data_IF_314644189814
#
_entry.id   IF_314644189814
#
_cell.length_a   1.000
_cell.length_b   1.000
_cell.length_c   1.000
_cell.angle_alpha   90.00
_cell.angle_beta   90.00
_cell.angle_gamma   90.00
#
_symmetry.space_group_name_H-M   'P 1'
#
loop_
_entity.id
_entity.type
_entity.pdbx_description
1 polymer ?
#
# COMPACT_ATOMS: atom_id res chain seq x y z
N UNK A 1 22.06 -27.39 -61.58
CA UNK A 1 21.81 -26.28 -61.18
C UNK A 1 21.08 -25.67 -60.17
N UNK A 2 20.99 -26.80 -58.95
CA UNK A 2 19.93 -26.10 -57.64
C UNK A 2 21.05 -26.61 -56.45
N UNK A 3 21.53 -25.28 -56.11
CA UNK A 3 22.03 -25.05 -55.17
C UNK A 3 22.29 -23.59 -54.20
N UNK A 4 21.87 -22.62 -55.18
CA UNK A 4 21.76 -21.52 -54.83
C UNK A 4 20.22 -20.83 -54.45
N UNK A 5 19.33 -21.75 -54.66
CA UNK A 5 17.91 -21.28 -54.69
C UNK A 5 17.10 -21.19 -52.77
N UNK A 6 17.78 -22.13 -52.35
CA UNK A 6 17.65 -22.34 -50.61
C UNK A 6 18.16 -21.15 -49.68
N UNK A 7 19.74 -20.68 -49.90
CA UNK A 7 20.25 -19.93 -49.59
C UNK A 7 19.23 -18.55 -49.12
N UNK A 8 18.97 -17.76 -50.14
CA UNK A 8 17.50 -16.31 -50.34
C UNK A 8 16.57 -16.70 -49.49
N UNK A 9 16.19 -17.70 -49.23
CA UNK A 9 14.59 -18.14 -48.88
C UNK A 9 15.09 -17.87 -47.13
N UNK A 10 15.76 -18.31 -46.57
CA UNK A 10 16.44 -18.16 -45.63
C UNK A 10 17.03 -16.78 -45.03
N UNK A 11 17.20 -15.93 -45.59
CA UNK A 11 18.09 -14.57 -45.44
C UNK A 11 16.76 -13.98 -45.36
N UNK A 12 15.79 -13.96 -46.16
CA UNK A 12 13.98 -13.44 -46.17
C UNK A 12 13.43 -13.77 -44.58
N UNK A 13 13.26 -14.95 -44.31
CA UNK A 13 12.40 -15.37 -43.13
C UNK A 13 13.24 -14.80 -42.29
N UNK A 14 14.73 -14.59 -41.79
CA UNK A 14 15.26 -13.76 -41.19
C UNK A 14 14.83 -12.51 -41.02
N UNK A 15 15.11 -11.88 -41.95
CA UNK A 15 14.76 -10.88 -41.80
C UNK A 15 13.31 -10.30 -41.73
N UNK A 16 12.51 -11.30 -41.87
CA UNK A 16 10.62 -10.83 -41.50
C UNK A 16 10.56 -11.54 -40.13
N UNK A 17 11.32 -12.44 -39.15
CA UNK A 17 11.06 -13.23 -37.94
C UNK A 17 11.84 -11.29 -37.59
N UNK A 18 12.77 -11.06 -37.95
CA UNK A 18 13.23 -9.78 -36.87
C UNK A 18 12.41 -8.18 -36.98
N UNK A 19 11.78 -7.82 -38.11
CA UNK A 19 10.27 -7.05 -38.42
C UNK A 19 9.50 -7.43 -37.35
N UNK A 20 9.23 -8.42 -36.76
CA UNK A 20 7.57 -8.86 -36.47
C UNK A 20 7.82 -8.89 -34.93
N UNK A 21 9.34 -9.24 -34.54
CA UNK A 21 9.30 -9.91 -32.82
C UNK A 21 9.35 -8.00 -32.00
N UNK A 22 9.11 -6.67 -32.56
CA UNK A 22 9.67 -5.49 -31.97
C UNK A 22 8.48 -4.61 -31.27
N UNK A 23 7.18 -5.44 -31.42
CA UNK A 23 5.66 -4.65 -30.92
C UNK A 23 5.67 -5.35 -29.51
N UNK A 24 6.98 -5.62 -28.66
CA UNK A 24 6.33 -5.57 -27.27
C UNK A 24 6.12 -3.68 -26.76
N UNK A 25 4.20 -3.65 -26.80
CA UNK A 25 3.85 -2.52 -26.03
C UNK A 25 4.21 -2.92 -24.65
N UNK A 26 5.15 -2.36 -24.02
CA UNK A 26 5.17 -2.17 -22.54
C UNK A 26 4.35 -0.59 -22.25
N UNK A 27 3.66 -0.76 -22.49
CA UNK A 27 2.33 0.40 -22.34
C UNK A 27 0.97 0.00 -22.11
N UNK A 28 1.18 -0.45 -20.00
CA UNK A 28 0.16 0.43 -19.57
C UNK A 28 0.38 -0.24 -18.30
N UNK A 29 1.60 0.07 -17.84
CA UNK A 29 1.70 0.79 -16.44
C UNK A 29 0.95 1.80 -15.64
N UNK A 30 -0.43 1.90 -15.76
CA UNK A 30 -1.25 3.11 -14.78
C UNK A 30 -0.74 3.94 -14.62
N UNK A 31 -0.71 5.44 -15.15
CA UNK A 31 0.09 6.54 -14.36
C UNK A 31 -0.96 6.79 -13.27
N UNK A 32 -1.33 6.13 -12.05
CA UNK A 32 -1.65 5.78 -11.41
C UNK A 32 -1.19 7.45 -10.41
N UNK A 33 -0.04 7.76 -10.41
CA UNK A 33 0.64 8.83 -9.63
C UNK A 33 0.58 9.96 -10.28
N UNK A 34 -0.22 10.00 -11.76
CA UNK A 34 -0.61 10.99 -12.34
C UNK A 34 -1.98 12.07 -11.18
N UNK A 35 -2.49 10.98 -10.86
CA UNK A 35 -3.77 11.45 -9.58
C UNK A 35 -3.41 10.89 -8.21
N UNK A 36 -2.66 10.15 -8.01
CA UNK A 36 -2.52 9.92 -6.50
C UNK A 36 -0.24 9.92 -5.92
N UNK A 37 -0.36 11.25 -6.38
CA UNK A 37 1.42 11.51 -6.54
C UNK A 37 1.53 11.57 -5.11
N UNK A 38 0.57 11.73 -4.25
CA UNK A 38 1.18 11.72 -2.74
C UNK A 38 1.17 10.52 -1.65
N UNK A 39 0.97 9.28 -2.15
CA UNK A 39 0.89 8.21 -1.84
C UNK A 39 2.18 7.63 -1.05
N UNK A 40 3.20 8.27 -2.19
CA UNK A 40 5.07 7.55 -2.09
C UNK A 40 5.50 8.97 -1.63
N UNK A 41 5.25 9.97 -1.30
CA UNK A 41 5.70 11.04 -0.94
C UNK A 41 7.23 11.38 0.29
N UNK A 42 6.42 10.25 1.22
CA UNK A 42 6.92 10.31 2.37
C UNK A 42 8.48 9.88 2.48
N UNK A 43 9.39 9.79 3.76
CA UNK A 43 10.76 9.44 3.62
C UNK A 43 10.34 8.19 3.65
N UNK A 44 9.79 7.34 4.17
CA UNK A 44 10.21 5.74 4.20
C UNK A 44 8.77 5.23 3.39
N UNK A 45 9.24 4.50 2.27
CA UNK A 45 7.99 3.61 1.52
C UNK A 45 8.44 2.11 1.24
N UNK A 46 6.89 2.26 1.35
CA UNK A 46 7.19 0.17 1.63
C UNK A 46 7.08 -0.07 0.24
N UNK A 47 8.33 -0.76 0.15
CA UNK A 47 8.85 -1.69 -1.33
C UNK A 47 7.68 -1.88 -2.04
N UNK A 48 5.99 -2.90 -1.55
CA UNK A 48 5.75 -3.53 -2.51
C UNK A 48 5.06 -2.06 -2.81
N UNK A 49 4.42 -1.29 -1.94
CA UNK A 49 3.90 -0.05 -2.95
C UNK A 49 4.53 0.75 -4.37
N UNK A 50 5.84 0.73 -3.83
CA UNK A 50 7.20 0.95 -5.03
C UNK A 50 6.88 0.44 -5.99
N UNK A 51 7.25 -1.20 -5.67
CA UNK A 51 7.06 -2.15 -6.90
C UNK A 51 5.73 -2.32 -7.99
N UNK A 52 4.72 -2.28 -7.21
CA UNK A 52 3.40 -2.69 -8.38
C UNK A 52 2.01 -2.29 -7.48
N UNK A 53 1.51 -1.21 -7.96
CA UNK A 53 0.68 -0.65 -6.60
C UNK A 53 -0.81 -2.12 -6.71
N UNK A 54 -0.89 -3.15 -8.25
CA UNK A 54 -1.26 -4.20 -8.19
C UNK A 54 -1.74 -5.13 -7.50
N UNK A 55 -0.47 -4.73 -6.56
CA UNK A 55 -0.44 -6.41 -5.37
C UNK A 55 -1.43 -6.17 -4.39
N UNK A 56 -1.84 -4.79 -3.90
CA UNK A 56 -3.08 -4.59 -2.77
C UNK A 56 -4.00 -4.14 -3.51
N UNK A 57 -4.19 -3.18 -4.29
CA UNK A 57 -5.40 -2.61 -5.19
C UNK A 57 -5.82 -3.51 -6.60
N UNK A 58 -7.13 -3.30 -6.61
CA UNK A 58 -7.53 -4.11 -8.05
C UNK A 58 -7.05 -2.45 -8.83
N UNK A 59 -6.65 -3.29 -10.55
CA UNK A 59 -5.85 -2.10 -10.75
C UNK A 59 -6.27 -2.47 -11.72
N UNK A 60 -7.26 -1.43 -12.68
CA UNK A 60 -8.06 -1.47 -13.67
C UNK A 60 -8.41 0.18 -14.30
N UNK A 61 -8.96 0.34 -15.91
CA UNK A 61 -8.64 1.34 -16.86
C UNK A 61 -9.67 2.51 -15.76
N UNK A 62 -9.60 3.23 -16.13
CA UNK A 62 -10.07 4.87 -15.53
C UNK A 62 -11.78 4.54 -16.32
N UNK A 63 -13.28 5.44 -15.40
CA UNK A 63 -13.42 5.39 -14.28
C UNK A 63 -12.87 4.09 -13.31
N UNK A 64 -11.72 4.10 -12.24
CA UNK A 64 -11.49 2.91 -11.27
C UNK A 64 -12.60 2.38 -11.34
N UNK A 65 -12.82 1.04 -11.06
CA UNK A 65 -14.08 -0.10 -11.29
C UNK A 65 -14.96 0.39 -10.09
N UNK A 66 -16.32 0.48 -10.28
CA UNK A 66 -16.97 0.96 -9.00
C UNK A 66 -17.80 -0.40 -7.97
N UNK A 67 -17.06 -1.24 -7.57
CA UNK A 67 -17.30 -2.45 -7.73
C UNK A 67 -17.35 -2.40 -5.78
N UNK A 68 -17.24 -1.18 -5.29
CA UNK A 68 -17.95 -1.54 -3.94
C UNK A 68 -16.98 -1.38 -2.54
N UNK A 69 -15.34 -1.58 -3.79
CA UNK A 69 -14.33 -2.22 -2.14
C UNK A 69 -13.87 -0.99 -2.03
N UNK A 70 -13.79 -0.91 -0.55
CA UNK A 70 -13.02 0.03 -0.03
C UNK A 70 -11.72 0.32 -0.70
N UNK A 71 -11.40 1.80 -1.28
CA UNK A 71 -9.81 2.02 -1.60
C UNK A 71 -10.03 0.90 -2.97
N UNK A 72 -10.27 0.38 -3.29
CA UNK A 72 -10.47 -1.08 -4.80
C UNK A 72 -9.26 -2.34 -3.56
N UNK A 73 -9.48 -2.44 -2.70
CA UNK A 73 -8.44 -3.33 -2.37
C UNK A 73 -9.05 -4.88 -2.62
N UNK A 74 -8.27 -5.57 -2.75
CA UNK A 74 -8.06 -6.69 -3.49
C UNK A 74 -8.57 -8.26 -2.64
N UNK A 75 -8.77 -7.77 -1.66
CA UNK A 75 -8.81 -8.50 0.00
C UNK A 75 -9.17 -7.22 1.33
N UNK A 76 -9.84 -8.20 2.04
CA UNK A 76 -9.83 -7.40 3.69
C UNK A 76 -7.61 -7.59 3.56
N UNK A 77 -7.98 -5.94 4.37
CA UNK A 77 -7.03 -5.39 4.57
C UNK A 77 -5.50 -6.60 5.64
N UNK A 78 -6.21 -6.86 6.62
CA UNK A 78 -5.22 -7.67 7.60
C UNK A 78 -4.61 -9.06 6.32
N UNK A 79 -5.84 -9.51 5.70
CA UNK A 79 -5.62 -10.57 4.69
C UNK A 79 -4.78 -9.97 4.10
N UNK A 80 -4.06 -9.05 3.22
CA UNK A 80 -3.49 -8.87 2.65
C UNK A 80 -2.33 -8.68 3.06
N UNK A 81 -2.05 -8.10 4.30
CA UNK A 81 -0.39 -8.00 4.96
C UNK A 81 -0.23 -9.10 5.10
N UNK A 82 -0.99 -10.22 5.98
CA UNK A 82 -0.68 -11.76 6.31
C UNK A 82 -0.36 -12.26 5.23
N UNK A 83 -0.57 -11.76 3.99
CA UNK A 83 0.30 -13.11 2.69
C UNK A 83 1.86 -12.96 2.85
N UNK A 84 1.75 -11.94 2.93
CA UNK A 84 3.82 -11.45 2.98
C UNK A 84 4.26 -11.49 4.71
N UNK A 85 3.63 -10.84 5.76
CA UNK A 85 4.37 -10.66 7.25
C UNK A 85 2.98 -11.68 7.79
N UNK A 86 4.23 -12.51 7.76
CA UNK A 86 3.84 -14.11 8.62
C UNK A 86 3.78 -13.51 10.27
N UNK A 87 2.70 -13.38 10.77
CA UNK A 87 2.36 -13.39 12.15
C UNK A 87 3.30 -13.77 12.50
N UNK A 88 3.80 -15.01 13.12
CA UNK A 88 5.28 -15.84 13.96
C UNK A 88 6.35 -15.01 13.54
N UNK A 89 6.62 -14.85 12.39
CA UNK A 89 7.75 -14.41 12.06
C UNK A 89 8.27 -12.97 13.03
N UNK A 90 6.78 -11.88 12.60
CA UNK A 90 7.30 -10.69 13.20
C UNK A 90 6.81 -10.59 14.85
N UNK A 91 6.21 -11.82 15.32
CA UNK A 91 6.36 -12.11 16.78
C UNK A 91 7.79 -11.63 16.92
N UNK A 92 8.55 -13.33 16.63
CA UNK A 92 9.98 -13.57 16.92
C UNK A 92 10.76 -12.74 16.26
N UNK A 93 10.69 -11.27 15.65
CA UNK A 93 11.40 -9.90 15.26
C UNK A 93 11.30 -8.99 16.03
N UNK A 94 10.33 -8.72 17.07
CA UNK A 94 9.83 -8.14 17.40
C UNK A 94 9.15 -7.03 16.68
N UNK A 95 8.72 -7.20 15.61
CA UNK A 95 8.07 -6.05 14.88
C UNK A 95 6.34 -6.07 15.06
N UNK A 96 5.67 -7.01 16.08
CA UNK A 96 4.30 -6.63 16.69
C UNK A 96 2.78 -7.11 15.49
N UNK A 97 2.87 -8.22 16.16
CA UNK A 97 0.90 -8.48 15.94
C UNK A 97 0.57 -9.28 17.49
N UNK A 98 0.46 -8.24 18.28
CA UNK A 98 -0.64 -8.32 19.33
C UNK A 98 -0.53 -8.57 20.76
N UNK A 99 0.04 -8.09 21.87
CA UNK A 99 -0.27 -8.51 23.22
C UNK A 99 -1.66 -7.70 23.73
N UNK A 100 -1.89 -6.69 23.47
CA UNK A 100 -3.32 -5.78 23.53
C UNK A 100 -4.15 -5.64 23.00
N UNK A 101 -4.10 -5.65 21.77
CA UNK A 101 -5.24 -5.22 20.87
C UNK A 101 -5.31 -5.71 20.11
N UNK A 102 -7.00 -6.87 19.93
CA UNK A 102 -7.85 -7.33 18.70
C UNK A 102 -7.27 -6.45 17.60
N UNK A 103 -6.72 -7.11 16.04
CA UNK A 103 -6.58 -6.14 15.02
C UNK A 103 -7.79 -6.47 14.17
N UNK A 104 -9.07 -6.57 15.15
CA UNK A 104 -10.47 -7.20 13.95
C UNK A 104 -10.92 -6.56 14.31
N UNK A 105 -11.44 -5.41 14.85
CA UNK A 105 -12.47 -4.30 15.77
C UNK A 105 -13.58 -4.43 14.52
N UNK A 106 -14.87 -3.95 15.02
CA UNK A 106 -15.35 -3.50 14.12
C UNK A 106 -15.56 -1.99 13.35
N UNK A 107 -15.14 -1.38 14.93
CA UNK A 107 -14.92 0.30 14.35
C UNK A 107 -12.92 1.04 14.90
N UNK A 108 -12.75 1.16 14.06
CA UNK A 108 -11.63 1.42 14.33
C UNK A 108 -11.54 3.43 15.18
N UNK A 109 -11.28 3.44 16.50
CA UNK A 109 -11.16 4.51 17.05
C UNK A 109 -10.96 5.91 16.16
N UNK A 110 -9.95 5.66 15.56
CA UNK A 110 -10.04 7.10 15.16
C UNK A 110 -10.97 7.72 13.94
N UNK A 111 -11.97 7.21 13.81
CA UNK A 111 -13.58 6.92 13.36
C UNK A 111 -14.17 8.26 13.87
N UNK A 112 -14.37 9.19 15.00
CA UNK A 112 -14.65 10.36 15.80
C UNK A 112 -13.98 11.45 15.56
N UNK A 113 -12.84 11.29 14.62
CA UNK A 113 -12.51 12.91 14.43
C UNK A 113 -13.73 13.66 13.57
N UNK A 114 -14.85 13.38 13.25
CA UNK A 114 -16.07 14.34 12.72
C UNK A 114 -15.93 14.35 11.42
N UNK A 115 -14.83 13.55 10.65
CA UNK A 115 -14.45 14.05 9.01
C UNK A 115 -15.41 13.19 8.28
N UNK A 116 -15.99 13.76 7.07
CA UNK A 116 -16.97 13.20 6.36
C UNK A 116 -16.58 12.18 5.32
N UNK A 117 -15.18 12.28 5.55
CA UNK A 117 -14.48 11.42 4.14
C UNK A 117 -13.83 10.27 4.97
N UNK A 118 -13.97 9.79 5.79
CA UNK A 118 -13.70 8.85 6.84
C UNK A 118 -14.89 8.03 7.12
N UNK A 119 -15.31 7.13 6.25
CA UNK A 119 -16.49 6.41 6.13
C UNK A 119 -16.03 5.59 7.14
N UNK A 120 -16.61 4.95 8.33
CA UNK A 120 -16.42 3.65 9.28
C UNK A 120 -15.87 2.63 8.73
N UNK A 121 -14.67 2.59 9.27
CA UNK A 121 -13.40 1.41 8.39
C UNK A 121 -13.13 0.56 10.03
N UNK A 122 -12.86 -0.96 9.40
CA UNK A 122 -12.70 -1.54 9.99
C UNK A 122 -11.06 -1.66 11.28
N UNK A 123 -11.24 -1.29 12.30
CA UNK A 123 -9.84 -1.60 13.26
C UNK A 123 -9.49 -2.67 12.63
N UNK A 124 -7.92 -2.54 11.81
CA UNK A 124 -7.17 -3.30 10.91
C UNK A 124 -5.53 -2.88 11.16
N UNK A 125 -4.46 -3.45 10.92
CA UNK A 125 -3.40 -3.43 10.25
C UNK A 125 -2.99 -1.62 10.05
N UNK A 126 -3.78 -1.26 9.01
CA UNK A 126 -3.53 0.21 8.29
C UNK A 126 -3.77 1.49 9.56
N UNK A 127 -4.77 0.70 10.23
CA UNK A 127 -5.27 1.74 11.60
C UNK A 127 -4.10 2.72 12.40
N UNK A 128 -3.21 1.97 12.66
CA UNK A 128 -1.61 2.60 13.00
C UNK A 128 -0.43 2.52 11.69
N UNK A 129 -0.52 1.65 10.90
CA UNK A 129 0.47 1.70 9.63
C UNK A 129 0.20 1.99 8.49
N UNK A 130 0.85 2.87 8.14
CA UNK A 130 0.83 3.35 6.49
C UNK A 130 1.40 2.11 5.50
N UNK A 131 0.43 1.44 4.37
CA UNK A 131 1.41 0.86 3.85
C UNK A 131 1.86 1.19 2.13
N UNK A 132 1.63 1.94 1.88
CA UNK A 132 2.50 3.17 0.96
C UNK A 132 3.76 4.00 1.15
N UNK A 133 3.86 4.50 2.50
CA UNK A 133 4.96 5.87 3.26
C UNK A 133 4.61 6.00 4.16
N UNK A 134 5.65 6.77 5.27
CA UNK A 134 5.19 6.86 6.48
C UNK A 134 6.67 7.86 6.58
N UNK A 135 7.17 8.96 7.40
CA UNK A 135 7.54 9.87 7.74
C UNK A 135 8.34 8.87 9.28
N UNK A 136 7.83 8.32 9.87
CA UNK A 136 8.26 7.02 10.96
C UNK A 136 8.83 6.01 10.22
N UNK A 137 10.13 6.14 10.91
CA UNK A 137 11.20 4.94 10.72
C UNK A 137 10.75 3.75 11.32
N UNK A 138 9.77 3.21 11.88
CA UNK A 138 9.79 2.13 12.99
C UNK A 138 8.50 1.83 11.79
N UNK A 139 8.89 0.61 11.34
CA UNK A 139 7.70 -0.45 10.64
C UNK A 139 6.57 0.83 9.88
N UNK A 140 6.74 1.75 8.92
CA UNK A 140 6.11 2.58 8.31
C UNK A 140 4.66 3.33 9.56
N UNK A 141 4.70 2.91 10.87
CA UNK A 141 4.02 3.51 11.93
C UNK A 141 3.53 5.09 11.14
N UNK A 142 1.89 5.21 11.28
CA UNK A 142 0.95 5.93 10.39
C UNK A 142 1.36 7.78 11.01
N UNK A 143 1.64 8.03 12.44
CA UNK A 143 1.23 8.94 13.38
C UNK A 143 2.56 9.47 13.84
N UNK A 144 2.89 10.71 13.87
CA UNK A 144 4.01 11.53 14.42
C UNK A 144 3.87 11.08 15.92
N UNK A 145 4.16 9.82 16.46
CA UNK A 145 4.23 9.67 18.19
C UNK A 145 5.14 10.42 18.55
N UNK A 146 6.34 10.81 17.92
CA UNK A 146 7.50 11.42 18.56
C UNK A 146 7.65 13.01 18.47
N UNK A 147 5.95 13.30 17.82
CA UNK A 147 5.60 15.06 18.49
C UNK A 147 5.35 15.07 19.84
N UNK A 148 5.57 16.27 20.81
CA UNK A 148 5.96 16.29 22.04
C UNK A 148 4.56 16.27 22.63
N UNK A 149 3.16 16.62 21.62
CA UNK A 149 2.10 16.12 21.88
C UNK A 149 1.69 14.86 22.21
N UNK A 150 2.43 14.03 22.10
CA UNK A 150 1.76 12.74 22.20
C UNK A 150 3.39 12.33 22.90
N UNK A 151 3.99 12.62 23.93
CA UNK A 151 5.01 12.12 24.50
C UNK A 151 5.82 11.22 23.94
N UNK A 152 5.93 11.13 22.85
CA UNK A 152 7.05 9.78 22.81
C UNK A 152 5.79 8.19 22.72
N UNK A 153 4.95 8.28 23.01
CA UNK A 153 4.13 6.86 22.91
C UNK A 153 3.12 7.14 21.77
N UNK A 154 3.32 5.96 21.10
CA UNK A 154 2.30 5.26 20.02
C UNK A 154 1.21 5.08 21.00
N UNK A 155 0.87 4.85 22.00
CA UNK A 155 -0.58 4.32 22.40
C UNK A 155 -1.18 5.71 22.70
N UNK A 156 -0.18 6.72 23.02
CA UNK A 156 -0.85 7.99 23.17
C UNK A 156 -1.66 9.16 22.11
N UNK A 157 -1.31 8.41 21.17
CA UNK A 157 -1.70 8.71 19.66
C UNK A 157 -3.58 8.62 19.87
N UNK A 158 -4.00 7.48 20.41
CA UNK A 158 -5.44 7.13 19.83
C UNK A 158 -6.29 6.94 21.48
N UNK A 159 -5.04 6.88 22.99
CA UNK A 159 -5.54 7.39 24.32
C UNK A 159 -5.06 8.11 24.21
N UNK A 160 -4.81 9.31 24.33
CA UNK A 160 -4.90 10.51 24.76
C UNK A 160 -4.98 10.99 25.85
N UNK A 161 -6.24 10.51 26.30
CA UNK A 161 -7.56 10.90 27.18
C UNK A 161 -6.72 10.14 28.74
N UNK A 162 -6.50 8.56 27.82
CA UNK A 162 -5.78 8.12 28.95
C UNK A 162 -4.43 8.55 29.31
N UNK A 163 -3.79 9.23 29.13
CA UNK A 163 -1.94 9.17 29.32
C UNK A 163 -2.47 10.45 29.85
N UNK A 164 -3.02 11.92 29.30
CA UNK A 164 -3.04 13.01 29.76
C UNK A 164 -3.90 13.66 30.42
N UNK A 165 -4.94 12.88 30.61
CA UNK A 165 -6.46 13.63 31.26
C UNK A 165 -7.24 14.61 30.43
N UNK A 166 -7.10 14.87 28.88
CA UNK A 166 -7.49 15.95 28.56
C UNK A 166 -8.08 15.13 26.50
N UNK A 167 -8.40 15.80 25.96
CA UNK A 167 -8.90 15.13 24.43
C UNK A 167 -7.94 15.31 23.85
N UNK A 168 -7.80 14.33 22.82
CA UNK A 168 -7.13 14.62 21.72
C UNK A 168 -6.91 15.54 20.94
N UNK A 169 -5.52 16.08 19.77
CA UNK A 169 -5.79 16.73 19.22
C UNK A 169 -6.38 15.99 18.00
N UNK A 170 -7.47 16.25 17.19
CA UNK A 170 -7.86 15.63 16.00
C UNK A 170 -8.01 16.61 14.74
N UNK A 171 -7.62 15.93 13.69
CA UNK A 171 -7.22 14.63 13.73
C UNK A 171 -5.62 14.55 13.79
N UNK A 172 -5.75 13.07 14.51
CA UNK A 172 -4.35 12.55 14.60
C UNK A 172 -2.80 13.26 13.75
N UNK A 173 -2.11 13.71 14.47
CA UNK A 173 -0.88 14.30 13.33
C UNK A 173 -0.23 13.23 12.72
N UNK A 174 -0.29 13.15 11.59
CA UNK A 174 0.13 12.12 10.38
C UNK A 174 1.60 12.66 10.75
N UNK A 175 2.53 11.20 10.10
CA UNK A 175 3.62 10.97 10.39
C UNK A 175 4.11 11.24 9.22
#
# INVERSE_FOLDING_TARGET
MMRYFYSSLCVVIMLVVLSVGLNAQAASGIECMNCHEDVLKKTYKHEPAVMDCGLCHEVGQFPHPQNGKPKFLRDKTNKICLSCHERDRMRLAGGHVIEKHPVELDNDPTWDTGNPHIARREFNCASCHNPHSSNMDQKLFRYNYKSPVYGGSKCAVCHYDKYFGEPAPLPPLEG
#
